data_IF_043408263448
#
_entry.id   IF_043408263448
#
_cell.length_a   1.000
_cell.length_b   1.000
_cell.length_c   1.000
_cell.angle_alpha   90.00
_cell.angle_beta   90.00
_cell.angle_gamma   90.00
#
_symmetry.space_group_name_H-M   'P 1'
#
loop_
_entity.id
_entity.type
_entity.pdbx_description
1 polymer ?
#
# COMPACT_ATOMS: atom_id res chain seq x y z
N UNK A 1 3.50 -16.40 0.66
CA UNK A 1 3.61 -16.62 2.33
C UNK A 1 4.16 -16.53 3.33
N UNK A 2 4.33 -15.34 4.06
CA UNK A 2 4.99 -14.53 4.94
C UNK A 2 4.43 -15.29 6.07
N UNK A 3 5.20 -16.10 6.87
CA UNK A 3 5.13 -16.76 8.10
C UNK A 3 4.98 -15.21 9.31
N UNK A 4 3.73 -15.29 10.03
CA UNK A 4 4.09 -13.84 11.27
C UNK A 4 5.27 -14.79 11.89
N UNK A 5 5.80 -13.48 12.03
CA UNK A 5 7.27 -13.48 12.82
C UNK A 5 7.59 -14.52 14.08
N UNK A 6 7.94 -15.33 13.49
CA UNK A 6 8.26 -16.19 13.79
C UNK A 6 9.43 -17.31 13.87
N UNK A 7 10.37 -16.37 14.33
CA UNK A 7 11.96 -16.66 14.06
C UNK A 7 13.18 -16.05 14.87
N UNK A 8 13.20 -15.77 15.93
CA UNK A 8 14.71 -15.32 16.52
C UNK A 8 15.33 -14.09 16.27
N UNK A 9 14.84 -12.72 17.04
CA UNK A 9 16.18 -11.43 17.48
C UNK A 9 16.27 -10.74 16.13
N UNK A 10 16.25 -11.05 14.91
CA UNK A 10 16.74 -10.87 13.30
C UNK A 10 15.64 -9.93 12.27
N UNK A 11 14.51 -9.94 13.28
CA UNK A 11 13.61 -9.65 11.89
C UNK A 11 13.26 -8.03 12.70
N UNK A 12 13.35 -7.64 13.77
CA UNK A 12 13.29 -6.32 14.57
C UNK A 12 13.74 -5.06 13.70
N UNK A 13 14.92 -5.83 13.46
CA UNK A 13 15.88 -4.38 12.51
C UNK A 13 15.40 -4.54 11.55
N UNK A 14 14.91 -5.59 10.81
CA UNK A 14 14.65 -5.74 9.38
C UNK A 14 13.24 -4.61 8.91
N UNK A 15 12.02 -4.94 10.04
CA UNK A 15 11.14 -3.82 10.22
C UNK A 15 11.52 -2.48 10.31
N UNK A 16 12.62 -2.08 11.45
CA UNK A 16 12.83 -0.84 11.13
C UNK A 16 13.55 -0.20 10.09
N UNK A 17 14.46 -0.99 9.44
CA UNK A 17 14.76 -0.93 8.09
C UNK A 17 13.85 -0.55 7.30
N UNK A 18 12.80 -1.51 7.18
CA UNK A 18 11.65 -1.42 6.01
C UNK A 18 10.82 0.07 6.07
N UNK A 19 10.43 -0.03 7.37
CA UNK A 19 9.50 1.02 7.75
C UNK A 19 10.45 2.65 7.67
N UNK A 20 11.96 2.66 7.82
CA UNK A 20 12.44 4.00 7.67
C UNK A 20 12.53 4.21 6.55
N UNK A 21 12.73 3.62 5.44
CA UNK A 21 12.86 3.38 4.22
C UNK A 21 11.65 4.01 3.65
N UNK A 22 10.35 3.24 4.48
CA UNK A 22 8.90 3.86 3.67
C UNK A 22 8.67 5.38 4.09
N UNK A 23 9.06 5.37 5.31
CA UNK A 23 8.96 6.86 6.04
C UNK A 23 9.79 8.03 4.92
N UNK A 24 10.87 7.44 4.81
CA UNK A 24 12.23 8.38 4.11
C UNK A 24 11.21 8.53 2.45
N UNK A 25 10.48 7.62 2.15
CA UNK A 25 10.04 7.41 0.92
C UNK A 25 8.68 8.75 0.58
N UNK A 26 7.79 9.33 1.75
CA UNK A 26 6.83 10.10 2.34
C UNK A 26 7.53 11.19 2.16
N UNK A 27 8.53 11.20 3.80
CA UNK A 27 9.41 12.45 3.20
C UNK A 27 10.34 13.56 2.16
N UNK A 28 10.50 12.20 1.08
CA UNK A 28 10.78 13.56 -0.77
C UNK A 28 9.50 13.33 -1.09
N UNK A 29 8.55 13.57 -0.66
CA UNK A 29 6.96 13.92 -1.04
C UNK A 29 7.35 15.51 -1.96
N UNK A 30 7.20 16.20 -3.08
CA UNK A 30 7.14 17.87 -3.49
C UNK A 30 6.12 17.94 -3.17
N UNK A 31 4.71 17.68 -2.93
CA UNK A 31 3.82 18.61 -2.02
C UNK A 31 3.78 17.84 -0.79
N UNK A 32 3.76 18.65 0.21
CA UNK A 32 3.66 18.84 1.57
C UNK A 32 2.55 18.32 2.53
N UNK A 33 1.39 18.28 1.30
CA UNK A 33 -0.12 18.53 1.76
C UNK A 33 -0.66 17.11 2.26
N UNK A 34 -0.42 16.02 3.18
CA UNK A 34 -0.17 14.83 3.11
C UNK A 34 -0.14 14.48 5.21
N UNK A 35 -0.82 13.67 5.24
CA UNK A 35 -0.37 13.40 6.66
C UNK A 35 -0.58 11.33 6.79
N UNK A 36 0.37 10.94 7.30
CA UNK A 36 0.56 9.56 7.59
C UNK A 36 -0.20 8.52 9.01
N UNK A 37 -0.94 7.86 9.19
CA UNK A 37 -0.99 7.23 10.57
C UNK A 37 -0.53 6.03 10.77
N UNK A 38 0.16 5.70 11.26
CA UNK A 38 1.21 4.61 11.99
C UNK A 38 -0.14 3.89 12.77
N UNK A 39 0.33 2.24 12.24
CA UNK A 39 -0.21 1.63 13.37
C UNK A 39 -0.10 0.08 13.30
N UNK A 40 0.12 -0.48 14.53
CA UNK A 40 0.28 -2.40 14.58
C UNK A 40 -1.01 -2.76 13.95
N UNK A 41 -0.48 -3.72 12.90
CA UNK A 41 -2.14 -4.89 12.85
C UNK A 41 -2.48 -6.31 13.48
N UNK A 42 -1.14 -6.69 14.08
CA UNK A 42 -1.36 -7.86 14.52
C UNK A 42 -1.02 -7.90 16.33
N UNK A 43 -1.05 -8.58 17.00
CA UNK A 43 -1.24 -9.03 18.51
C UNK A 43 0.36 -8.83 18.99
N UNK A 44 1.43 -8.52 17.86
CA UNK A 44 2.67 -8.70 18.77
C UNK A 44 2.96 -7.30 18.95
N UNK A 45 3.43 -7.17 20.44
CA UNK A 45 4.17 -5.90 20.92
C UNK A 45 5.33 -5.41 19.60
N UNK A 46 4.46 -4.19 18.80
CA UNK A 46 6.06 -2.79 18.35
C UNK A 46 5.18 -1.57 18.74
N UNK A 47 4.08 -0.92 19.77
CA UNK A 47 3.54 0.41 19.81
C UNK A 47 4.62 1.41 19.69
N UNK A 48 5.40 0.98 21.20
CA UNK A 48 6.55 1.71 21.60
C UNK A 48 7.61 1.74 20.77
N UNK A 49 8.15 0.92 19.82
CA UNK A 49 9.10 0.98 18.80
C UNK A 49 8.66 1.70 17.45
N UNK A 50 7.42 1.37 17.37
CA UNK A 50 6.82 1.97 16.06
C UNK A 50 6.49 3.59 16.49
N UNK A 51 6.44 4.44 17.87
CA UNK A 51 6.39 5.87 18.68
C UNK A 51 7.55 5.93 18.38
N UNK A 52 8.67 5.60 18.81
CA UNK A 52 10.09 5.86 18.88
C UNK A 52 10.64 5.70 17.61
N UNK A 53 10.37 5.53 16.24
CA UNK A 53 10.87 5.33 15.24
C UNK A 53 10.13 6.53 14.61
N UNK A 54 8.82 6.99 14.45
CA UNK A 54 7.92 7.94 14.12
C UNK A 54 8.88 9.58 14.51
N UNK A 55 8.70 9.77 15.98
CA UNK A 55 9.16 10.80 16.75
C UNK A 55 11.11 11.11 16.16
N UNK A 56 11.58 9.88 16.22
CA UNK A 56 13.03 9.95 15.62
C UNK A 56 13.02 10.74 14.36
N UNK A 57 12.49 10.69 13.43
CA UNK A 57 11.93 11.69 12.07
C UNK A 57 11.67 12.86 11.62
N UNK A 58 11.23 13.46 13.43
CA UNK A 58 10.77 15.09 13.80
C UNK A 58 10.02 15.65 12.62
N UNK A 59 8.89 14.81 12.36
CA UNK A 59 7.70 15.08 10.96
C UNK A 59 6.49 15.02 11.83
N UNK A 60 5.84 16.21 11.95
CA UNK A 60 4.35 16.64 12.46
C UNK A 60 3.51 15.73 11.62
N UNK A 61 3.61 15.59 10.16
CA UNK A 61 2.93 14.48 9.58
C UNK A 61 2.79 12.97 9.84
N UNK A 62 3.63 12.63 10.35
CA UNK A 62 3.81 11.22 11.01
C UNK A 62 3.16 10.83 12.26
N UNK A 63 2.17 10.29 12.08
CA UNK A 63 0.76 10.08 13.37
C UNK A 63 1.02 8.70 14.01
N UNK A 64 1.18 8.08 15.00
CA UNK A 64 0.78 6.95 15.64
C UNK A 64 -0.32 7.06 16.04
N UNK A 65 -1.21 6.17 15.49
CA UNK A 65 -2.96 5.77 15.64
C UNK A 65 -3.06 4.29 16.59
N UNK A 66 -3.35 4.38 18.00
CA UNK A 66 -3.59 3.30 18.89
C UNK A 66 -5.11 2.29 18.25
N UNK A 67 -4.18 1.40 17.59
CA UNK A 67 -6.01 0.07 17.44
C UNK A 67 -5.89 -0.92 18.67
N UNK A 68 -7.13 -0.84 19.26
CA UNK A 68 -7.23 -2.23 19.84
C UNK A 68 -6.70 -3.17 20.03
N UNK A 69 -6.85 -3.89 20.89
CA UNK A 69 -5.84 -4.85 21.00
C UNK A 69 -6.96 -6.12 20.09
N UNK A 70 -8.48 -6.02 20.31
CA UNK A 70 -9.63 -6.33 19.62
C UNK A 70 -9.57 -6.71 18.22
N UNK A 71 -9.16 -6.00 17.28
CA UNK A 71 -8.77 -5.45 16.39
C UNK A 71 -7.71 -6.13 15.65
N UNK A 72 -6.47 -6.31 16.33
CA UNK A 72 -5.49 -6.69 16.35
C UNK A 72 -4.51 -8.17 16.22
N UNK A 73 -5.59 -9.11 15.67
CA UNK A 73 -5.40 -10.27 15.84
C UNK A 73 -3.96 -11.31 15.56
N UNK A 74 -3.57 -12.17 16.10
CA UNK A 74 -2.60 -12.89 15.21
C UNK A 74 -2.96 -12.66 13.74
N UNK A 75 -1.62 -12.37 13.41
CA UNK A 75 -1.39 -12.45 11.48
C UNK A 75 -2.05 -14.06 10.78
N UNK A 76 -2.79 -13.58 9.90
CA UNK A 76 -3.96 -14.57 8.84
C UNK A 76 -3.78 -13.99 7.90
N UNK A 77 -3.63 -14.28 6.78
CA UNK A 77 -3.07 -14.35 5.60
C UNK A 77 -4.73 -14.49 4.57
N UNK A 78 -6.07 -15.05 5.39
CA UNK A 78 -7.03 -14.98 4.93
C UNK A 78 -7.72 -13.44 5.38
N UNK A 79 -7.84 -13.22 6.73
CA UNK A 79 -8.01 -11.85 6.84
C UNK A 79 -6.92 -10.79 6.50
N UNK A 80 -5.66 -11.03 6.49
CA UNK A 80 -4.75 -9.45 5.93
C UNK A 80 -4.80 -8.33 6.60
N UNK A 81 -5.00 -8.77 7.62
CA UNK A 81 -4.70 -7.48 8.81
C UNK A 81 -6.31 -6.11 8.32
N UNK A 82 -6.73 -6.83 7.74
CA UNK A 82 -8.32 -5.97 7.36
C UNK A 82 -9.09 -5.28 8.52
N UNK A 83 -8.88 -6.26 9.81
CA UNK A 83 -9.95 -5.80 10.96
C UNK A 83 -9.16 -4.55 11.49
N UNK A 84 -7.46 -4.30 10.98
CA UNK A 84 -7.18 -3.31 12.02
C UNK A 84 -6.60 -2.58 11.24
N UNK A 85 -6.86 -2.13 9.95
CA UNK A 85 -7.06 -1.43 8.55
C UNK A 85 -8.18 -1.05 8.69
N UNK A 86 -9.30 -1.41 8.74
CA UNK A 86 -10.78 -0.63 8.83
C UNK A 86 -10.77 0.03 9.89
N UNK A 87 -10.52 -0.73 11.55
CA UNK A 87 -10.56 0.27 12.80
C UNK A 87 -9.83 1.37 12.28
N UNK A 88 -8.51 1.42 11.63
CA UNK A 88 -7.45 3.05 11.33
C UNK A 88 -8.44 3.78 10.38
N UNK A 89 -8.82 3.17 9.22
CA UNK A 89 -10.06 4.48 8.48
C UNK A 89 -10.99 4.71 9.39
N UNK A 90 -11.85 3.99 10.42
CA UNK A 90 -12.88 4.76 10.87
C UNK A 90 -12.54 5.71 11.46
N UNK A 91 -11.14 5.73 12.45
CA UNK A 91 -10.78 6.94 13.39
C UNK A 91 -10.27 8.20 12.31
N UNK A 92 -9.04 7.79 11.38
CA UNK A 92 -8.99 8.62 10.41
C UNK A 92 -10.01 9.32 9.70
N UNK A 93 -11.34 8.54 9.09
CA UNK A 93 -12.28 9.58 8.43
C UNK A 93 -12.90 10.35 9.14
N UNK A 94 -12.61 10.53 10.66
CA UNK A 94 -13.59 11.21 11.46
C UNK A 94 -12.84 13.11 11.30
N UNK A 95 -11.36 12.36 10.72
CA UNK A 95 -10.90 13.77 10.36
C UNK A 95 -11.20 14.70 9.02
N UNK A 96 -12.39 15.53 8.94
CA UNK A 96 -12.70 16.12 7.72
C UNK A 96 -11.97 16.86 6.62
N UNK A 97 -10.63 17.51 6.93
CA UNK A 97 -9.38 17.44 6.37
C UNK A 97 -9.30 16.99 5.86
N UNK A 98 -8.85 15.41 5.57
CA UNK A 98 -8.52 14.53 4.48
C UNK A 98 -9.49 14.49 2.96
N UNK A 99 -9.29 14.73 2.03
CA UNK A 99 -9.80 14.39 0.89
C UNK A 99 -9.52 13.36 0.31
N UNK A 100 -8.60 12.87 0.17
CA UNK A 100 -7.77 11.35 -0.62
C UNK A 100 -7.07 10.65 0.69
N UNK A 101 -7.49 9.25 0.57
CA UNK A 101 -7.28 8.21 1.36
C UNK A 101 -6.38 6.49 0.72
N UNK A 102 -5.56 6.73 1.39
CA UNK A 102 -4.92 4.99 0.80
C UNK A 102 -4.63 4.10 1.66
N UNK A 103 -4.64 3.03 1.61
CA UNK A 103 -3.98 2.03 2.56
C UNK A 103 -2.62 0.98 1.96
N UNK A 104 -1.45 1.00 2.50
CA UNK A 104 -0.30 1.01 2.21
C UNK A 104 0.56 -0.19 2.83
N UNK A 105 1.48 -1.15 2.51
CA UNK A 105 2.21 -1.57 3.33
C UNK A 105 3.29 -0.77 4.00
N UNK A 106 3.51 -0.87 5.57
CA UNK A 106 4.69 -0.04 5.85
C UNK A 106 6.05 -0.76 5.05
N UNK A 107 6.32 -1.50 4.36
CA UNK A 107 7.74 -1.92 3.50
C UNK A 107 7.00 -1.44 2.06
N UNK A 108 6.62 -0.86 1.60
CA UNK A 108 6.22 -0.30 0.23
C UNK A 108 7.05 0.78 0.05
N UNK A 109 7.23 1.42 -0.91
CA UNK A 109 8.04 2.84 -0.95
C UNK A 109 6.91 3.99 -1.81
N UNK A 110 7.47 4.65 -2.01
CA UNK A 110 6.81 5.92 -2.89
C UNK A 110 7.82 6.57 -4.00
N UNK A 111 7.15 6.86 -5.46
CA UNK A 111 8.02 7.53 -5.87
C UNK A 111 7.27 9.06 -5.68
N UNK A 112 8.49 10.14 -5.36
CA UNK A 112 8.58 11.48 -4.84
C UNK A 112 7.76 12.25 -5.47
N UNK A 113 6.64 12.16 -6.70
CA UNK A 113 5.75 12.63 -7.19
C UNK A 113 4.50 12.20 -7.10
N UNK A 114 4.31 10.93 -6.09
CA UNK A 114 2.86 10.61 -6.18
C UNK A 114 1.81 11.49 -5.52
N UNK A 115 2.12 12.19 -4.50
CA UNK A 115 1.00 12.72 -3.48
C UNK A 115 0.79 14.48 -4.70
N UNK A 116 1.91 14.56 -5.34
CA UNK A 116 1.18 16.15 -6.55
C UNK A 116 0.71 15.17 -8.09
N UNK A 117 1.07 14.02 -8.14
CA UNK A 117 -0.17 13.03 -8.84
C UNK A 117 -1.40 13.11 -8.62
N UNK A 118 -1.57 12.97 -7.34
CA UNK A 118 -3.26 12.90 -6.60
C UNK A 118 -3.92 13.92 -6.53
N UNK A 119 -2.92 15.08 -6.15
CA UNK A 119 -3.74 16.40 -5.76
C UNK A 119 -3.91 17.03 -6.97
N UNK A 120 -3.20 17.10 -7.89
CA UNK A 120 -3.16 17.63 -9.54
C UNK A 120 -4.67 17.42 -9.65
N UNK A 121 -4.94 18.90 -10.31
CA UNK A 121 -6.85 19.13 -10.92
C UNK A 121 -7.15 18.18 -11.25
N UNK A 122 -7.35 17.01 -10.83
CA UNK A 122 -8.06 15.92 -12.58
C UNK A 122 -9.24 16.41 -12.70
N UNK A 123 -9.62 16.93 -13.75
CA UNK A 123 -10.74 17.40 -14.41
C UNK A 123 -11.07 16.01 -15.43
N UNK A 124 -11.59 15.53 -14.29
CA UNK A 124 -12.98 15.22 -13.63
C UNK A 124 -13.27 14.55 -12.41
N UNK A 125 -14.76 15.18 -11.91
CA UNK A 125 -15.11 14.59 -10.61
C UNK A 125 -14.98 12.87 -10.12
N UNK A 126 -13.58 13.28 -9.84
CA UNK A 126 -12.78 11.47 -9.82
C UNK A 126 -13.23 11.05 -8.38
N UNK A 127 -13.79 9.58 -8.45
CA UNK A 127 -13.99 9.24 -6.27
C UNK A 127 -12.78 8.22 -6.36
N UNK A 128 -11.87 7.75 -7.32
CA UNK A 128 -10.48 6.37 -7.23
C UNK A 128 -9.69 6.85 -8.21
N UNK A 129 -8.67 6.75 -7.44
CA UNK A 129 -6.57 6.84 -8.59
C UNK A 129 -6.46 5.73 -8.27
N UNK A 130 -5.86 5.22 -9.30
CA UNK A 130 -5.26 3.98 -9.97
C UNK A 130 -3.75 4.16 -9.73
N UNK A 131 -3.09 3.88 -9.05
CA UNK A 131 -1.50 4.68 -9.96
C UNK A 131 -0.87 3.04 -10.34
N UNK A 132 0.38 3.46 -11.03
CA UNK A 132 0.93 2.24 -11.63
C UNK A 132 1.90 1.79 -10.38
N UNK A 133 2.34 -0.12 -10.55
CA UNK A 133 2.94 -0.16 -9.53
C UNK A 133 4.42 -0.46 -10.14
N UNK A 134 5.36 -0.79 -9.00
CA UNK A 134 6.36 -2.11 -9.52
C UNK A 134 7.15 -2.74 -7.93
N UNK A 135 7.97 -3.84 -8.66
CA UNK A 135 8.34 -3.73 -7.39
C UNK A 135 10.07 -3.21 -7.16
N UNK A 136 9.63 -3.04 -5.58
CA UNK A 136 11.15 -2.25 -4.56
C UNK A 136 11.99 -2.74 -5.28
N UNK A 137 12.15 -3.64 -5.54
CA UNK A 137 13.35 -4.90 -5.87
C UNK A 137 14.10 -4.53 -7.23
N UNK A 138 13.32 -3.85 -7.99
CA UNK A 138 14.00 -3.40 -9.50
C UNK A 138 14.22 -1.97 -9.08
N UNK A 139 13.22 -0.93 -8.36
CA UNK A 139 14.14 0.36 -8.56
C UNK A 139 15.33 0.53 -7.44
N UNK A 140 15.61 -0.31 -6.36
CA UNK A 140 16.73 -0.32 -5.89
C UNK A 140 18.02 -0.84 -6.93
N UNK A 141 17.92 -1.68 -7.65
CA UNK A 141 18.57 -1.77 -8.98
C UNK A 141 19.21 -0.63 -9.82
N UNK A 142 18.65 0.66 -9.42
CA UNK A 142 18.48 1.57 -11.01
C UNK A 142 18.98 2.73 -10.39
N UNK A 143 19.68 2.56 -9.37
CA UNK A 143 20.63 3.78 -8.46
C UNK A 143 21.97 3.62 -9.33
N UNK A 144 22.31 2.65 -10.65
CA UNK A 144 23.61 2.58 -11.54
C UNK A 144 22.87 3.15 -13.03
N UNK A 145 23.13 3.91 -13.67
CA UNK A 145 23.13 3.75 -15.41
C UNK A 145 22.72 2.46 -15.85
N UNK A 146 21.98 1.82 -16.00
CA UNK A 146 21.55 0.77 -17.39
C UNK A 146 20.18 1.42 -17.74
N UNK A 147 20.56 2.12 -18.99
CA UNK A 147 19.78 2.06 -20.50
C UNK A 147 19.87 -0.18 -20.16
N UNK A 148 18.99 -0.97 -20.19
CA UNK A 148 18.68 -2.14 -20.01
C UNK A 148 17.39 -1.77 -21.05
N UNK A 149 17.90 -2.64 -22.34
CA UNK A 149 17.00 -3.42 -23.07
C UNK A 149 16.08 -3.79 -23.04
N UNK A 150 14.85 -3.14 -22.50
CA UNK A 150 13.19 -3.57 -22.88
C UNK A 150 13.21 -4.57 -24.17
N UNK A 151 13.97 -5.68 -24.31
CA UNK A 151 13.99 -6.29 -25.15
C UNK A 151 12.65 -7.49 -24.59
N UNK A 152 11.72 -7.43 -25.24
CA UNK A 152 10.73 -8.52 -25.41
C UNK A 152 10.18 -9.11 -24.34
N UNK A 153 9.80 -8.78 -23.44
CA UNK A 153 9.33 -8.71 -22.15
C UNK A 153 7.79 -8.14 -22.30
N UNK A 154 6.74 -8.70 -22.93
CA UNK A 154 5.40 -7.92 -22.98
C UNK A 154 4.99 -7.47 -21.24
N UNK A 155 4.69 -6.16 -21.98
CA UNK A 155 4.06 -5.10 -21.09
C UNK A 155 2.46 -5.66 -20.48
N UNK A 156 2.44 -6.96 -19.64
CA UNK A 156 1.28 -7.83 -19.23
C UNK A 156 1.73 -7.71 -17.82
N UNK A 157 0.75 -7.27 -16.81
CA UNK A 157 0.38 -6.81 -15.25
C UNK A 157 0.09 -8.52 -14.82
N UNK A 158 1.44 -9.10 -14.52
CA UNK A 158 1.09 -9.74 -13.34
C UNK A 158 2.19 -9.57 -12.00
N UNK A 159 1.50 -10.06 -10.86
CA UNK A 159 1.81 -10.68 -9.41
C UNK A 159 2.61 -12.38 -9.67
N UNK A 160 4.08 -12.61 -10.21
CA UNK A 160 4.49 -13.39 -10.43
C UNK A 160 5.71 -13.75 -10.08
N UNK A 161 5.90 -15.13 -9.72
CA UNK A 161 7.26 -15.46 -8.72
C UNK A 161 7.74 -15.97 -10.22
N UNK A 162 9.30 -14.90 -10.10
CA UNK A 162 11.02 -15.50 -10.84
C UNK A 162 11.45 -16.41 -9.91
N UNK A 163 11.97 -17.92 -10.47
CA UNK A 163 12.41 -19.14 -9.82
C UNK A 163 13.82 -18.66 -10.87
N UNK A 164 14.78 -17.80 -10.26
CA UNK A 164 16.03 -17.72 -10.64
C UNK A 164 16.85 -18.93 -10.31
N UNK A 165 16.67 -19.58 -12.04
CA UNK A 165 17.34 -20.61 -12.36
C UNK A 165 18.84 -21.27 -11.78
N UNK A 166 19.87 -20.18 -11.37
CA UNK A 166 20.84 -20.45 -10.51
C UNK A 166 20.94 -20.63 -9.28
N UNK A 167 19.83 -20.34 -8.28
CA UNK A 167 19.74 -20.10 -7.32
C UNK A 167 18.83 -20.50 -6.59
N UNK A 168 17.85 -21.13 -7.12
CA UNK A 168 16.50 -21.90 -6.92
C UNK A 168 15.87 -20.87 -5.59
N UNK A 169 16.04 -19.30 -5.95
CA UNK A 169 15.66 -18.27 -4.66
C UNK A 169 14.42 -17.55 -5.84
N UNK A 170 13.10 -17.96 -5.48
CA UNK A 170 11.46 -17.52 -5.52
C UNK A 170 11.96 -16.11 -5.54
N UNK A 171 11.65 -14.75 -6.71
CA UNK A 171 11.43 -13.33 -6.66
C UNK A 171 10.03 -13.36 -6.27
N UNK A 172 9.26 -12.72 -6.02
CA UNK A 172 7.76 -12.42 -5.66
C UNK A 172 8.14 -11.03 -6.22
N UNK A 173 7.64 -10.46 -7.50
CA UNK A 173 7.50 -9.38 -8.23
C UNK A 173 6.07 -8.87 -8.75
N UNK A 174 6.01 -7.25 -8.17
CA UNK A 174 4.72 -7.24 -8.74
C UNK A 174 4.96 -5.98 -9.69
N UNK A 175 4.56 -5.98 -10.84
CA UNK A 175 4.65 -4.91 -11.58
C UNK A 175 3.07 -4.68 -12.77
N UNK A 176 2.77 -4.05 -12.57
CA UNK A 176 1.10 -2.94 -13.02
C UNK A 176 1.50 -1.64 -13.22
N UNK A 177 2.04 -1.26 -14.69
CA UNK A 177 2.48 0.09 -15.28
C UNK A 177 1.14 0.38 -15.52
N UNK A 178 -0.02 -0.20 -15.77
CA UNK A 178 -1.44 -0.01 -16.25
C UNK A 178 -2.15 -0.14 -15.03
N UNK A 179 -2.65 -0.10 -14.12
CA UNK A 179 -3.72 -0.70 -13.01
C UNK A 179 -5.03 -1.16 -14.06
N UNK A 180 -5.49 -2.19 -13.45
CA UNK A 180 -7.13 -2.44 -13.78
C UNK A 180 -7.77 -2.50 -12.86
N UNK A 181 -9.34 -2.64 -12.79
CA UNK A 181 -10.18 -2.62 -11.80
C UNK A 181 -10.21 -4.03 -11.03
N UNK A 182 -9.71 -4.98 -11.27
CA UNK A 182 -8.92 -6.32 -10.42
C UNK A 182 -7.55 -6.75 -10.82
N UNK A 183 -7.21 -5.98 -11.07
CA UNK A 183 -5.64 -6.08 -10.99
C UNK A 183 -4.86 -4.99 -10.65
N UNK A 184 -4.51 -4.87 -9.33
CA UNK A 184 -4.73 -3.82 -8.61
C UNK A 184 -3.86 -4.24 -7.19
N UNK A 185 -3.38 -3.83 -6.35
CA UNK A 185 -3.06 -3.79 -5.17
C UNK A 185 -3.29 -2.55 -4.70
N UNK A 186 -3.84 -2.79 -2.87
CA UNK A 186 -3.92 -1.62 -2.62
C UNK A 186 -3.37 -0.52 -1.92
N UNK A 187 -2.08 -0.49 -1.89
CA UNK A 187 -1.15 0.76 -2.09
C UNK A 187 -1.10 1.80 -2.85
N UNK A 188 -1.60 0.87 -4.36
CA UNK A 188 -1.63 1.83 -5.27
C UNK A 188 -3.14 2.50 -5.65
N UNK A 189 -4.15 2.56 -4.66
CA UNK A 189 -5.25 3.04 -4.60
C UNK A 189 -5.18 3.89 -3.79
N UNK A 190 -6.00 4.63 -4.38
CA UNK A 190 -6.56 6.06 -3.85
C UNK A 190 -7.95 6.58 -3.81
N UNK A 191 -8.77 6.05 -2.68
CA UNK A 191 -9.71 6.52 -2.53
C UNK A 191 -10.60 7.93 -2.13
N UNK A 192 -11.70 8.28 -3.05
CA UNK A 192 -12.17 10.05 -1.96
C UNK A 192 -12.91 9.75 -0.70
N UNK A 193 -12.22 10.35 0.19
CA UNK A 193 -13.07 10.38 1.45
C UNK A 193 -14.30 10.01 1.40
N UNK A 194 -14.85 11.24 1.04
CA UNK A 194 -16.41 11.76 1.55
C UNK A 194 -17.14 10.76 0.76
N UNK A 195 -16.86 10.30 -0.61
CA UNK A 195 -17.33 8.73 -1.04
C UNK A 195 -17.44 7.71 -0.48
N UNK A 196 -16.20 7.12 0.16
CA UNK A 196 -15.88 6.33 0.57
C UNK A 196 -16.63 5.96 2.06
N UNK A 197 -16.86 7.55 2.98
CA UNK A 197 -17.70 7.72 4.27
C UNK A 197 -19.06 7.15 4.13
N UNK A 198 -19.31 8.07 2.65
CA UNK A 198 -21.13 7.54 2.11
C UNK A 198 -21.28 6.37 1.96
N UNK A 199 -20.99 5.39 2.10
CA UNK A 199 -20.68 4.15 1.40
C UNK A 199 -20.59 3.05 1.73
N UNK A 200 -19.19 3.30 2.79
CA UNK A 200 -18.96 2.51 3.84
C UNK A 200 -18.32 1.43 3.55
N UNK A 201 -17.61 1.15 2.78
CA UNK A 201 -17.22 -0.39 1.66
C UNK A 201 -15.33 -0.77 2.92
N UNK A 202 -15.77 -1.32 3.78
CA UNK A 202 -14.46 -1.64 3.93
C UNK A 202 -13.93 -2.90 3.82
N UNK A 203 -12.69 -3.16 4.08
CA UNK A 203 -11.94 -4.47 3.81
C UNK A 203 -12.22 -5.72 4.06
N UNK A 204 -12.75 -5.75 5.48
CA UNK A 204 -13.15 -7.46 5.83
C UNK A 204 -14.49 -7.99 4.89
N UNK A 205 -14.69 -7.22 4.47
CA UNK A 205 -16.33 -7.57 3.74
C UNK A 205 -15.65 -8.24 2.48
N UNK A 206 -14.39 -8.36 2.34
CA UNK A 206 -13.58 -8.80 1.29
C UNK A 206 -12.62 -9.51 1.46
N UNK A 207 -12.48 -10.41 2.71
CA UNK A 207 -11.57 -11.55 3.15
C UNK A 207 -11.63 -12.55 2.46
N UNK A 208 -10.49 -13.36 2.30
CA UNK A 208 -10.65 -14.89 1.35
C UNK A 208 -11.89 -15.91 2.13
N UNK A 209 -12.35 -15.77 3.20
CA UNK A 209 -13.39 -16.39 4.25
C UNK A 209 -14.70 -15.92 3.16
N UNK A 210 -14.85 -15.07 2.93
CA UNK A 210 -16.09 -13.64 2.43
C UNK A 210 -16.11 -14.10 0.69
N UNK A 211 -14.87 -13.62 0.43
CA UNK A 211 -14.76 -13.56 -1.15
C UNK A 211 -14.45 -15.13 -1.33
N UNK A 212 -15.12 -16.12 -1.70
CA UNK A 212 -15.15 -17.16 -2.33
C UNK A 212 -13.63 -17.76 -2.62
N UNK A 213 -13.56 -19.01 -1.59
CA UNK A 213 -11.92 -19.74 -1.53
C UNK A 213 -11.41 -19.73 -2.93
N UNK A 214 -11.69 -18.87 -3.74
CA UNK A 214 -10.81 -19.56 -5.09
C UNK A 214 -9.92 -18.69 -5.90
N UNK A 215 -10.39 -17.23 -5.22
CA UNK A 215 -8.43 -16.76 -5.39
C UNK A 215 -7.96 -15.98 -4.06
N UNK A 216 -7.04 -16.42 -3.58
CA UNK A 216 -6.04 -15.85 -2.76
C UNK A 216 -5.41 -14.59 -3.76
N UNK A 217 -5.32 -13.24 -3.43
CA UNK A 217 -4.76 -12.52 -3.80
C UNK A 217 -5.27 -11.42 -4.55
N UNK A 218 -6.90 -12.34 -5.12
CA UNK A 218 -7.97 -11.21 -5.44
C UNK A 218 -8.51 -10.36 -4.51
N UNK A 219 -8.60 -10.13 -3.38
CA UNK A 219 -8.72 -9.45 -2.16
C UNK A 219 -9.47 -8.01 -2.41
N UNK A 220 -7.94 -7.08 -2.85
CA UNK A 220 -8.05 -5.61 -3.59
C UNK A 220 -8.78 -5.55 -4.46
N UNK A 221 -8.63 -6.21 -5.87
CA UNK A 221 -9.11 -6.49 -7.67
C UNK A 221 -10.48 -6.21 -7.07
N UNK A 222 -11.07 -7.34 -6.51
CA UNK A 222 -12.42 -7.28 -5.71
C UNK A 222 -12.81 -6.57 -4.90
N UNK A 223 -12.70 -5.74 -3.95
CA UNK A 223 -12.57 -4.49 -3.49
C UNK A 223 -12.99 -3.42 -4.49
N UNK A 224 -11.90 -2.75 -5.43
CA UNK A 224 -12.19 -1.75 -6.12
C UNK A 224 -13.12 -2.41 -7.20
N UNK A 225 -13.57 -3.45 -7.93
CA UNK A 225 -14.24 -3.82 -8.57
C UNK A 225 -15.66 -3.67 -7.98
N UNK A 226 -16.49 -3.99 -7.16
CA UNK A 226 -17.56 -3.94 -5.87
C UNK A 226 -17.56 -1.92 -5.72
N UNK A 227 -16.18 -1.21 -5.84
CA UNK A 227 -16.84 -0.04 -5.74
C UNK A 227 -17.27 0.60 -7.00
N UNK A 228 -15.92 0.04 -8.16
CA UNK A 228 -16.90 0.77 -9.94
C UNK A 228 -17.61 0.08 -10.07
N UNK A 229 -17.69 -1.24 -10.12
CA UNK A 229 -18.89 -1.84 -11.29
C UNK A 229 -20.23 -1.77 -10.37
N UNK A 230 -20.41 -2.35 -9.18
CA UNK A 230 -21.81 -1.83 -8.16
C UNK A 230 -21.70 -1.28 -7.93
N UNK A 231 -21.31 0.18 -7.19
CA UNK A 231 -21.69 1.36 -6.69
C UNK A 231 -20.69 2.71 -7.47
N UNK A 232 -20.14 2.14 -8.99
CA UNK A 232 -20.41 2.97 -10.05
C UNK A 232 -19.36 4.19 -9.57
N UNK A 233 -18.40 3.91 -9.29
CA UNK A 233 -17.86 5.06 -8.76
C UNK A 233 -16.82 5.71 -10.01
N UNK A 234 -16.33 6.74 -9.83
CA UNK A 234 -15.95 7.03 -10.92
C UNK A 234 -14.38 7.07 -11.15
N UNK A 235 -13.52 6.64 -12.05
CA UNK A 235 -12.09 6.23 -12.03
C UNK A 235 -11.03 6.87 -12.26
N UNK A 236 -9.98 7.25 -12.16
CA UNK A 236 -9.21 7.96 -12.87
C UNK A 236 -7.72 6.90 -12.95
N UNK A 237 -7.11 6.97 -13.79
CA UNK A 237 -6.09 6.43 -13.79
C UNK A 237 -4.44 6.86 -14.87
N UNK A 238 -4.10 7.42 -13.78
CA UNK A 238 -2.49 8.68 -14.44
C UNK A 238 -2.02 8.27 -15.50
N UNK A 239 -1.55 8.97 -16.78
CA UNK A 239 -0.43 8.32 -17.21
C UNK A 239 0.69 8.22 -16.60
N UNK A 240 1.13 6.76 -17.53
CA UNK A 240 2.52 6.82 -16.66
C UNK A 240 3.45 7.68 -17.12
N UNK A 241 4.21 8.55 -16.38
CA UNK A 241 5.02 9.62 -16.70
C UNK A 241 6.19 9.26 -16.02
N UNK A 242 6.73 8.00 -15.28
CA UNK A 242 7.87 7.78 -15.11
C UNK A 242 7.92 7.46 -13.56
N UNK A 243 8.99 6.42 -13.13
CA UNK A 243 9.13 6.02 -12.09
C UNK A 243 8.88 7.03 -10.61
N UNK A 244 8.54 8.61 -10.55
CA UNK A 244 8.53 9.53 -9.51
C UNK A 244 7.04 9.14 -9.35
N UNK A 245 6.11 9.04 -10.08
CA UNK A 245 4.89 8.80 -10.06
C UNK A 245 4.21 6.98 -9.58
N UNK A 246 5.32 6.41 -9.27
CA UNK A 246 5.11 5.08 -9.43
C UNK A 246 4.82 4.07 -7.91
N UNK A 247 4.13 3.81 -7.20
CA UNK A 247 4.17 2.87 -6.10
C UNK A 247 5.09 1.83 -6.17
N UNK A 248 6.36 1.13 -5.26
CA UNK A 248 7.03 0.35 -4.90
C UNK A 248 6.72 -0.71 -4.01
N UNK A 249 6.09 -1.92 -4.32
CA UNK A 249 5.43 -2.96 -3.26
C UNK A 249 7.20 -3.28 -2.93
N UNK A 250 6.90 -3.50 -1.96
CA UNK A 250 8.00 -4.49 -0.43
C UNK A 250 7.94 -5.68 -1.05
N UNK A 251 9.09 -6.41 -0.91
CA UNK A 251 9.09 -7.88 -0.62
C UNK A 251 8.58 -8.31 0.58
N UNK A 252 8.07 -7.73 2.02
CA UNK A 252 7.73 -7.74 3.13
C UNK A 252 6.23 -7.88 3.37
N UNK A 253 5.62 -8.77 4.29
CA UNK A 253 3.94 -8.18 4.32
C UNK A 253 3.96 -7.55 5.97
N UNK A 254 4.46 -6.09 5.59
CA UNK A 254 4.46 -4.81 6.71
C UNK A 254 3.16 -4.24 6.27
N UNK A 255 2.44 -3.93 7.41
CA UNK A 255 1.45 -2.98 6.79
C UNK A 255 1.30 -1.40 7.35
N UNK A 256 0.63 -0.42 7.16
CA UNK A 256 0.67 1.32 7.14
C UNK A 256 -0.73 1.62 6.01
N UNK A 257 -0.87 2.61 6.87
CA UNK A 257 -1.98 3.52 5.97
C UNK A 257 -1.63 4.87 5.90
N UNK A 258 -1.31 5.56 4.71
CA UNK A 258 -1.32 6.85 4.41
C UNK A 258 -2.36 7.38 3.85
N UNK A 259 -2.66 9.05 4.99
CA UNK A 259 -3.83 9.67 4.04
C UNK A 259 -2.95 11.10 4.16
N UNK A 260 -3.27 11.11 2.43
CA UNK A 260 -3.24 12.64 2.26
C UNK A 260 -4.41 13.63 1.70
N UNK A 261 -3.50 14.99 1.57
CA UNK A 261 -4.88 16.33 1.68
C UNK A 261 -4.45 16.52 -0.08
#
# INVERSE_FOLDING_TARGET
IMHGRNAAGNNTNRVRMDLNLFISTLMRQTNFNWEAYFFVTDDQPFDEELQEILHSHNDIRLKFLDIDKKFRPKYDPVNAAYPASDEALRLVMQKPECRWLSVTNGDNSYGSEVVESILSPVTPKVNLILLPMDSRNFATQDTFELRVRAGNIGYEGYCGYFEERHQKKMYGFARIPQPTIGGVDIASVFIERDKFVEQNIFFNEFSSAKIQQTCVGCQDGAWVEDMVKKKRWITHIPPFSGLKHMVFHGPSPLWCIASGN
#
